data_IF_867560444942
#
_entry.id   IF_867560444942
#
_cell.length_a   1.000
_cell.length_b   1.000
_cell.length_c   1.000
_cell.angle_alpha   90.00
_cell.angle_beta   90.00
_cell.angle_gamma   90.00
#
_symmetry.space_group_name_H-M   'P 1'
#
loop_
_entity.id
_entity.type
_entity.pdbx_description
1 polymer ?
#
# COMPACT_ATOMS: atom_id res chain seq x y z
N UNK A 1 6.47 10.96 -20.03
CA UNK A 1 5.73 9.65 -19.82
C UNK A 1 7.11 8.79 -18.33
N UNK A 2 6.45 8.47 -17.21
CA UNK A 2 7.59 7.97 -16.34
C UNK A 2 6.62 6.30 -15.51
N UNK A 3 7.11 5.21 -15.82
CA UNK A 3 6.71 3.87 -15.72
C UNK A 3 7.39 3.28 -14.53
N UNK A 4 8.99 3.31 -14.64
CA UNK A 4 9.60 2.38 -13.85
C UNK A 4 9.89 2.86 -11.68
N UNK A 5 10.26 4.60 -12.60
CA UNK A 5 10.72 5.17 -11.21
C UNK A 5 9.22 5.91 -10.39
N UNK A 6 7.88 5.26 -10.92
CA UNK A 6 7.00 5.54 -10.46
C UNK A 6 6.69 4.94 -9.48
N UNK A 7 6.67 3.46 -10.34
CA UNK A 7 6.37 2.21 -9.76
C UNK A 7 7.06 1.77 -7.98
N UNK A 8 8.19 2.17 -8.23
CA UNK A 8 9.54 1.91 -7.09
C UNK A 8 8.87 3.05 -5.90
N UNK A 9 8.81 4.22 -6.41
CA UNK A 9 8.74 5.33 -5.78
C UNK A 9 7.22 6.63 -6.09
N UNK A 10 6.15 6.89 -5.77
CA UNK A 10 5.40 7.95 -6.42
C UNK A 10 5.59 8.97 -6.42
N UNK A 11 6.11 9.55 -5.33
CA UNK A 11 6.44 10.67 -4.87
C UNK A 11 7.72 11.44 -6.00
N UNK A 12 7.88 10.69 -6.69
CA UNK A 12 8.96 11.43 -8.11
C UNK A 12 8.38 12.09 -8.46
N UNK A 13 6.75 12.79 -8.49
CA UNK A 13 5.62 13.62 -9.11
C UNK A 13 5.61 14.82 -7.75
N UNK A 14 6.33 14.55 -6.75
CA UNK A 14 5.81 15.70 -5.73
C UNK A 14 7.02 16.75 -6.36
N UNK A 15 6.73 18.13 -6.20
CA UNK A 15 6.80 19.11 -6.50
C UNK A 15 7.69 19.46 -5.03
N UNK A 16 7.35 19.10 -4.04
CA UNK A 16 8.06 18.71 -2.83
C UNK A 16 9.76 18.23 -2.19
N UNK A 17 10.03 17.27 -3.67
CA UNK A 17 10.99 16.39 -3.66
C UNK A 17 10.40 15.00 -3.19
N UNK A 18 11.16 13.88 -3.39
CA UNK A 18 11.29 12.37 -3.07
C UNK A 18 10.98 12.42 -1.67
N UNK A 19 10.03 11.46 -1.06
CA UNK A 19 9.52 11.54 0.11
C UNK A 19 9.82 9.71 0.28
N UNK A 20 10.33 9.21 1.85
CA UNK A 20 10.87 7.88 2.00
C UNK A 20 9.94 6.98 1.54
N UNK A 21 10.93 5.48 0.55
CA UNK A 21 9.88 5.07 0.50
C UNK A 21 9.06 4.03 1.30
N UNK A 22 9.40 3.92 2.55
CA UNK A 22 8.41 3.69 3.43
C UNK A 22 7.17 3.85 4.17
N UNK A 23 7.49 5.20 3.72
CA UNK A 23 6.31 5.73 3.52
C UNK A 23 5.35 5.89 2.28
N UNK A 24 5.56 6.32 1.30
CA UNK A 24 5.23 5.42 -0.04
C UNK A 24 4.04 4.67 -0.27
N UNK A 25 5.27 3.38 0.36
CA UNK A 25 4.41 2.01 0.70
C UNK A 25 3.42 2.10 1.42
N UNK A 26 3.15 2.57 2.56
CA UNK A 26 2.58 2.70 3.58
C UNK A 26 0.88 3.01 3.40
N UNK A 27 1.25 4.63 2.23
CA UNK A 27 0.44 5.27 1.65
C UNK A 27 0.04 4.70 0.89
N UNK A 28 0.35 3.95 0.25
CA UNK A 28 -0.36 2.88 -1.54
C UNK A 28 -1.16 1.80 -0.24
N UNK A 29 -1.05 1.15 0.54
CA UNK A 29 -1.20 0.08 1.57
C UNK A 29 -2.42 0.71 2.11
N UNK A 30 -2.84 1.82 2.59
CA UNK A 30 -3.83 2.81 2.83
C UNK A 30 -4.37 2.80 1.91
N UNK A 31 -4.25 3.37 0.45
CA UNK A 31 -5.24 3.42 -0.50
C UNK A 31 -5.76 2.32 -1.25
N UNK A 32 -4.57 0.96 -1.06
CA UNK A 32 -5.30 -0.50 -1.30
C UNK A 32 -6.65 -0.61 -0.53
N UNK A 33 -6.50 -0.81 0.99
CA UNK A 33 -7.09 -0.68 1.67
C UNK A 33 -9.06 -0.01 1.21
N UNK A 34 -8.74 1.25 1.22
CA UNK A 34 -9.54 2.15 1.05
C UNK A 34 -10.07 1.56 0.03
N UNK A 35 -9.86 1.20 -1.17
CA UNK A 35 -10.67 0.83 -2.18
C UNK A 35 -10.94 -0.55 -2.24
N UNK A 36 -10.69 -1.40 -1.53
CA UNK A 36 -10.48 -2.75 -1.58
C UNK A 36 -9.87 -3.57 -2.63
N UNK A 37 -8.79 -2.54 -2.67
CA UNK A 37 -7.71 -3.63 -4.05
C UNK A 37 -7.74 -5.23 -3.67
N UNK A 38 -7.65 -5.60 -5.21
CA UNK A 38 -6.63 -6.95 -5.24
C UNK A 38 -5.97 -7.31 -4.21
N UNK A 39 -5.37 -7.87 -3.05
CA UNK A 39 -3.96 -8.08 -3.00
C UNK A 39 -3.03 -8.57 -3.50
N UNK A 40 -3.27 -9.29 -4.27
CA UNK A 40 -1.94 -10.06 -5.50
C UNK A 40 -1.66 -9.06 -5.99
N UNK A 41 -2.31 -7.97 -6.50
CA UNK A 41 -1.97 -6.84 -7.41
C UNK A 41 -1.43 -5.61 -6.05
N UNK A 42 -1.56 -5.61 -5.14
CA UNK A 42 -1.12 -4.65 -3.97
C UNK A 42 0.06 -5.73 -3.45
N UNK A 43 0.20 -7.13 -3.11
CA UNK A 43 1.52 -7.51 -2.59
C UNK A 43 2.42 -7.39 -3.80
N UNK A 44 2.08 -7.57 -5.22
CA UNK A 44 3.20 -7.20 -6.24
C UNK A 44 3.78 -5.68 -6.29
N UNK A 45 3.11 -4.86 -6.48
CA UNK A 45 3.49 -3.29 -6.42
C UNK A 45 4.39 -3.40 -5.19
N UNK A 46 4.34 -3.32 -3.60
CA UNK A 46 4.73 -3.19 -2.72
C UNK A 46 6.57 -4.38 -2.62
N UNK A 47 6.59 -5.52 -3.10
CA UNK A 47 7.51 -6.24 -3.53
C UNK A 47 8.37 -5.35 -4.75
N UNK A 48 7.61 -4.68 -5.93
CA UNK A 48 8.63 -3.91 -6.67
C UNK A 48 9.15 -2.96 -5.97
N UNK A 49 8.55 -2.05 -4.89
CA UNK A 49 8.92 -1.14 -3.81
C UNK A 49 10.39 -1.53 -3.09
N UNK A 50 9.80 -2.87 -2.48
CA UNK A 50 11.29 -3.32 -2.01
C UNK A 50 12.23 -4.10 -2.55
N UNK A 51 11.92 -4.72 -3.59
CA UNK A 51 13.58 -5.42 -4.34
C UNK A 51 14.20 -4.30 -4.83
N UNK A 52 13.61 -2.59 -5.06
CA UNK A 52 14.33 -1.95 -5.53
C UNK A 52 15.30 -1.37 -4.59
N UNK A 53 14.46 -0.84 -3.13
CA UNK A 53 15.10 -0.06 -1.91
C UNK A 53 15.60 -0.87 -1.18
N UNK A 54 15.30 -2.05 -0.95
CA UNK A 54 15.83 -3.60 0.23
C UNK A 54 16.01 -5.20 -0.12
N UNK A 55 15.70 -5.79 0.29
CA UNK A 55 15.76 -7.37 -0.07
C UNK A 55 14.46 -8.17 0.23
N UNK A 56 13.94 -9.13 -0.71
CA UNK A 56 12.48 -10.19 -0.73
C UNK A 56 13.03 -10.65 0.43
N UNK A 57 14.21 -11.33 0.74
CA UNK A 57 14.80 -12.52 1.44
C UNK A 57 15.19 -11.95 2.97
N UNK A 58 14.73 -10.58 2.88
CA UNK A 58 14.21 -10.45 4.57
C UNK A 58 12.75 -10.50 5.20
N UNK A 59 12.78 -10.37 6.65
CA UNK A 59 11.28 -10.51 7.03
C UNK A 59 10.40 -10.33 6.41
N UNK A 60 10.75 -8.89 5.89
CA UNK A 60 9.29 -8.29 5.68
C UNK A 60 9.16 -8.70 4.34
N UNK A 61 9.70 -9.20 3.61
CA UNK A 61 9.27 -9.38 1.88
C UNK A 61 8.81 -11.00 2.40
N UNK A 62 9.43 -11.70 3.01
CA UNK A 62 9.03 -13.17 3.13
C UNK A 62 7.57 -13.20 4.07
N UNK A 63 7.38 -12.06 5.05
CA UNK A 63 5.83 -11.75 5.59
C UNK A 63 4.79 -11.09 4.08
N UNK A 64 5.44 -10.78 3.72
CA UNK A 64 4.32 -10.05 2.58
C UNK A 64 4.15 -11.20 1.13
N UNK A 65 5.03 -11.95 1.44
CA UNK A 65 4.11 -13.21 0.51
C UNK A 65 3.78 -14.27 1.18
N UNK A 66 4.14 -13.97 2.76
CA UNK A 66 2.91 -15.16 3.18
C UNK A 66 1.23 -14.81 3.67
N UNK A 67 1.18 -12.76 3.30
CA UNK A 67 -0.17 -12.29 3.57
C UNK A 67 -0.93 -13.17 3.00
N UNK A 68 -2.29 -13.48 3.09
CA UNK A 68 -3.53 -13.62 2.26
C UNK A 68 -4.31 -12.81 1.74
N UNK A 69 -5.02 -11.79 2.89
CA UNK A 69 -5.90 -10.66 2.75
C UNK A 69 -5.02 -9.39 3.15
N UNK A 70 -5.50 -8.06 2.71
CA UNK A 70 -5.60 -6.78 3.02
C UNK A 70 -4.85 -6.65 4.78
N UNK A 71 -6.32 -7.77 5.47
CA UNK A 71 -6.00 -7.32 6.87
C UNK A 71 -4.80 -7.73 7.29
N UNK A 72 -3.88 -8.89 6.81
CA UNK A 72 -2.65 -9.35 7.06
C UNK A 72 -1.45 -8.68 6.75
N UNK A 73 -1.88 -8.03 5.66
CA UNK A 73 -0.85 -6.47 5.10
C UNK A 73 -1.41 -5.32 6.16
N UNK A 74 -2.45 -4.73 7.03
CA UNK A 74 -2.28 -4.17 7.04
C UNK A 74 -1.53 -4.42 8.79
N UNK A 75 -2.21 -5.19 9.58
CA UNK A 75 -1.31 -5.87 10.35
C UNK A 75 0.45 -5.75 9.87
N UNK A 76 0.70 -6.27 9.27
CA UNK A 76 2.05 -5.89 8.59
C UNK A 76 3.09 -4.76 8.68
N UNK A 77 2.01 -3.74 8.85
CA UNK A 77 2.63 -2.31 9.03
C UNK A 77 1.90 -1.70 9.62
N UNK A 78 1.07 -2.15 10.22
CA UNK A 78 0.74 -1.41 11.84
C UNK A 78 -0.55 -0.42 11.21
N UNK A 79 -1.36 -0.90 10.90
CA UNK A 79 -2.52 -0.49 10.11
C UNK A 79 -3.60 -1.02 10.42
N UNK A 80 -3.81 -1.83 11.30
CA UNK A 80 -5.03 -2.45 11.84
C UNK A 80 -6.25 -1.52 12.56
N UNK A 81 -5.79 -0.54 12.82
CA UNK A 81 -7.09 0.65 13.09
C UNK A 81 -7.52 1.37 11.82
N UNK A 82 -6.81 1.53 11.07
CA UNK A 82 -7.32 1.93 10.18
C UNK A 82 -7.97 0.96 8.67
N UNK A 83 -7.53 -0.20 8.96
CA UNK A 83 -7.79 -0.91 8.45
C UNK A 83 -9.59 -1.16 9.26
N UNK A 84 -10.07 -1.73 10.16
CA UNK A 84 -11.25 -1.34 10.63
C UNK A 84 -12.08 -0.39 10.90
N UNK A 85 -11.18 1.07 10.45
CA UNK A 85 -11.76 2.11 10.53
C UNK A 85 -12.82 1.96 9.31
N UNK A 86 -11.76 1.93 8.28
CA UNK A 86 -12.20 1.95 6.60
C UNK A 86 -13.51 0.44 6.60
N UNK A 87 -12.78 -0.54 7.02
CA UNK A 87 -14.06 -1.50 7.03
C UNK A 87 -15.53 -1.37 7.40
N UNK A 88 -15.73 -0.64 8.59
CA UNK A 88 -16.68 -0.02 9.37
C UNK A 88 -17.47 0.90 9.03
N UNK A 89 -16.36 1.83 7.84
CA UNK A 89 -16.83 3.17 7.49
C UNK A 89 -17.60 2.46 5.76
N UNK A 90 -17.35 1.78 5.17
CA UNK A 90 -17.19 0.92 4.41
C UNK A 90 -18.84 0.73 3.59
N UNK A 91 -19.48 0.08 4.39
CA UNK A 91 -21.17 0.09 4.31
C UNK A 91 -21.56 1.24 4.16
N UNK A 92 -21.16 2.96 4.62
CA UNK A 92 -21.89 3.43 4.84
C UNK A 92 -21.73 4.93 3.06
N UNK A 93 -20.49 4.36 2.76
CA UNK A 93 -19.66 4.95 1.65
C UNK A 93 -19.99 4.41 0.35
N UNK A 94 -20.76 3.35 -0.23
CA UNK A 94 -21.06 3.10 -1.40
C UNK A 94 -21.95 4.37 -2.26
N UNK A 95 -22.59 4.75 -1.20
CA UNK A 95 -23.69 5.89 -1.61
C UNK A 95 -22.85 7.31 -1.62
N UNK A 96 -21.47 7.18 -1.20
CA UNK A 96 -20.89 8.76 -1.48
C UNK A 96 -19.88 8.80 -1.91
N UNK A 97 -19.98 9.03 -3.41
CA UNK A 97 -19.34 10.24 -4.31
C UNK A 97 -18.98 11.34 -3.68
N UNK A 98 -18.01 11.38 -2.20
CA UNK A 98 -17.59 12.49 -1.84
C UNK A 98 -16.13 12.27 -1.08
N UNK A 99 -15.55 12.52 -1.63
CA UNK A 99 -13.99 12.70 -1.48
C UNK A 99 -12.79 12.02 -2.40
N UNK A 100 -13.12 12.81 -3.52
CA UNK A 100 -11.90 13.08 -4.30
C UNK A 100 -11.77 15.02 -3.92
#
# INVERSE_FOLDING_TARGET
MVARGAMWNASIFSSKGKSHWEDVKKIYLRKSILWNNDVKSTKYTIKEMIAHHSCLELPEGKSITKADTLEDLAQLYELDDYYWAVKNIHPLTHDLNYVL
#
